data_IF_840403664215
#
_entry.id   IF_840403664215
#
_cell.length_a   1.000
_cell.length_b   1.000
_cell.length_c   1.000
_cell.angle_alpha   90.00
_cell.angle_beta   90.00
_cell.angle_gamma   90.00
#
_symmetry.space_group_name_H-M   'P 1'
#
loop_
_entity.id
_entity.type
_entity.pdbx_description
1 polymer ?
#
# COMPACT_ATOMS: atom_id res chain seq x y z
N UNK A 1 10.46 12.42 -13.11
CA UNK A 1 9.94 13.05 -11.55
C UNK A 1 10.70 12.26 -10.42
N UNK A 2 11.40 13.06 -9.87
CA UNK A 2 12.78 12.68 -8.63
C UNK A 2 11.75 13.07 -7.27
N UNK A 3 11.29 11.76 -6.02
CA UNK A 3 11.08 11.94 -4.77
C UNK A 3 11.78 13.24 -4.16
N UNK A 4 11.39 14.09 -3.42
CA UNK A 4 11.92 15.13 -2.76
C UNK A 4 12.24 14.45 -1.54
N UNK A 5 13.21 14.92 -0.52
CA UNK A 5 13.15 14.65 1.19
C UNK A 5 13.71 15.65 1.70
N UNK A 6 13.01 15.67 2.89
CA UNK A 6 13.40 16.70 3.86
C UNK A 6 14.77 16.14 4.49
N UNK A 7 15.75 16.59 4.85
CA UNK A 7 17.03 16.29 5.09
C UNK A 7 17.66 17.12 7.04
N UNK A 8 17.55 17.19 7.76
CA UNK A 8 18.11 18.13 8.82
C UNK A 8 19.46 17.90 8.65
N UNK A 9 20.58 18.78 9.25
CA UNK A 9 21.70 18.96 9.62
C UNK A 9 22.21 19.98 10.81
N UNK A 10 23.04 20.03 11.12
CA UNK A 10 23.71 20.55 12.04
C UNK A 10 23.36 22.42 11.89
N UNK A 11 23.32 23.11 10.81
CA UNK A 11 22.74 24.13 10.63
C UNK A 11 21.88 24.40 9.73
N UNK A 12 21.01 23.68 9.90
CA UNK A 12 19.16 23.78 9.47
C UNK A 12 18.79 22.41 8.54
N UNK A 13 18.09 22.97 7.37
CA UNK A 13 17.83 21.97 7.23
C UNK A 13 17.49 22.35 5.55
N UNK A 14 17.28 21.17 4.68
CA UNK A 14 17.55 21.35 3.47
C UNK A 14 16.72 20.32 2.40
N UNK A 15 15.85 20.52 1.33
CA UNK A 15 14.91 19.69 0.63
C UNK A 15 15.85 19.34 -0.56
N UNK A 16 16.19 17.85 -0.72
CA UNK A 16 17.12 17.44 -1.23
C UNK A 16 16.48 16.29 -2.72
N UNK A 17 16.85 16.53 -3.89
CA UNK A 17 16.48 15.29 -4.65
C UNK A 17 16.95 14.11 -4.03
N UNK A 18 16.33 13.01 -4.00
CA UNK A 18 16.36 11.81 -3.75
C UNK A 18 16.69 11.11 -5.31
N UNK A 19 18.25 10.71 -5.54
CA UNK A 19 18.61 10.30 -7.38
C UNK A 19 18.36 8.65 -7.32
N UNK A 20 17.14 8.03 -7.34
CA UNK A 20 16.95 6.92 -7.33
C UNK A 20 17.36 6.04 -8.56
N UNK A 21 17.84 7.38 -9.49
CA UNK A 21 18.39 6.25 -10.58
C UNK A 21 19.89 6.04 -10.58
N UNK A 22 20.58 7.20 -10.11
CA UNK A 22 21.92 6.43 -9.81
C UNK A 22 22.37 5.99 -8.56
N UNK A 23 21.39 6.29 -7.28
CA UNK A 23 21.56 5.52 -5.94
C UNK A 23 21.58 3.86 -6.10
N UNK A 24 23.08 3.77 -6.54
CA UNK A 24 23.14 1.50 -6.58
C UNK A 24 21.98 1.75 -5.59
N UNK A 25 20.73 1.05 -5.69
CA UNK A 25 20.07 0.28 -5.66
C UNK A 25 20.49 -1.05 -4.65
N UNK A 26 21.24 -0.77 -3.45
CA UNK A 26 22.17 -1.70 -3.26
C UNK A 26 20.74 -2.46 -2.63
N UNK A 27 20.58 -3.68 -2.23
CA UNK A 27 19.61 -4.64 -2.47
C UNK A 27 19.50 -4.39 -0.85
N UNK A 28 18.10 -4.56 -0.55
CA UNK A 28 17.90 -4.41 1.44
C UNK A 28 19.08 -5.02 1.97
N UNK A 29 19.49 -4.51 3.25
CA UNK A 29 20.36 -4.81 3.84
C UNK A 29 19.73 -6.08 4.61
N UNK A 30 20.99 -7.17 4.80
CA UNK A 30 20.43 -8.57 5.13
C UNK A 30 19.01 -8.28 6.67
N UNK A 31 19.29 -7.27 7.29
CA UNK A 31 18.66 -7.10 7.95
C UNK A 31 17.12 -6.04 7.75
N UNK A 32 17.45 -5.17 6.74
CA UNK A 32 15.98 -4.77 6.02
C UNK A 32 15.09 -5.82 5.29
N UNK A 33 15.81 -6.88 4.95
CA UNK A 33 15.27 -8.08 4.30
C UNK A 33 14.47 -8.60 5.21
N UNK A 34 14.71 -9.18 6.51
CA UNK A 34 14.44 -9.65 7.41
C UNK A 34 12.78 -8.64 7.65
N UNK A 35 12.96 -7.62 7.85
CA UNK A 35 11.74 -7.09 8.49
C UNK A 35 10.77 -6.89 7.56
N UNK A 36 11.25 -6.62 6.04
CA UNK A 36 10.56 -6.83 5.04
C UNK A 36 9.54 -8.05 5.02
N UNK A 37 10.14 -9.53 4.93
CA UNK A 37 9.77 -10.46 5.10
C UNK A 37 9.19 -10.82 6.19
N UNK A 38 9.39 -10.25 7.39
CA UNK A 38 8.46 -10.40 8.63
C UNK A 38 7.04 -9.35 8.17
N UNK A 39 7.02 -8.52 7.40
CA UNK A 39 6.28 -7.72 7.17
C UNK A 39 4.59 -8.84 5.89
N UNK A 40 5.69 -9.30 5.32
CA UNK A 40 4.66 -10.20 4.27
C UNK A 40 3.98 -11.22 5.29
N UNK A 41 4.81 -11.82 6.14
CA UNK A 41 4.68 -13.17 6.34
C UNK A 41 3.51 -12.70 7.60
N UNK A 42 3.24 -11.54 7.95
CA UNK A 42 2.44 -11.36 9.02
C UNK A 42 1.14 -10.66 8.47
N UNK A 43 1.19 -9.78 7.25
CA UNK A 43 -0.06 -9.70 6.16
C UNK A 43 -1.02 -11.20 5.95
N UNK A 44 0.16 -12.37 5.39
CA UNK A 44 -0.51 -12.96 4.91
C UNK A 44 -1.34 -13.71 6.13
N UNK A 45 -0.86 -13.90 6.95
CA UNK A 45 -1.22 -14.47 8.48
C UNK A 45 -2.91 -14.18 8.63
N UNK A 46 -2.78 -12.28 8.80
CA UNK A 46 -3.77 -11.72 9.19
C UNK A 46 -4.62 -12.13 8.20
N UNK A 47 -4.83 -12.12 6.92
CA UNK A 47 -5.62 -12.76 5.74
C UNK A 47 -5.82 -13.59 5.99
N UNK A 48 -5.44 -14.86 6.31
CA UNK A 48 -5.15 -16.32 6.43
C UNK A 48 -7.03 -16.91 6.56
N UNK A 49 -7.74 -16.39 6.67
CA UNK A 49 -9.16 -16.78 6.67
C UNK A 49 -10.06 -16.26 4.91
N UNK A 50 -9.14 -15.34 4.85
CA UNK A 50 -9.92 -14.88 3.34
C UNK A 50 -9.14 -15.51 2.28
N UNK A 51 -7.78 -15.54 2.41
CA UNK A 51 -7.45 -16.39 1.63
C UNK A 51 -8.08 -17.89 1.23
N UNK A 52 -8.64 -18.91 2.40
CA UNK A 52 -8.95 -19.95 2.40
C UNK A 52 -10.31 -19.87 1.39
N UNK A 53 -11.08 -18.74 1.23
CA UNK A 53 -11.93 -18.50 -0.04
C UNK A 53 -11.61 -18.03 -1.45
N UNK A 54 -10.64 -18.16 -1.23
CA UNK A 54 -10.18 -17.07 -2.54
C UNK A 54 -9.56 -17.85 -3.73
N UNK A 55 -9.89 -17.57 -5.13
CA UNK A 55 -9.34 -18.28 -6.31
C UNK A 55 -7.71 -18.48 -5.81
N UNK A 56 -7.21 -19.55 -6.63
CA UNK A 56 -6.05 -19.70 -6.65
C UNK A 56 -4.95 -18.86 -7.56
N UNK A 57 -5.63 -18.06 -8.32
CA UNK A 57 -4.55 -16.72 -8.94
C UNK A 57 -4.48 -15.66 -8.10
N UNK A 58 -5.62 -15.78 -6.79
CA UNK A 58 -5.41 -14.51 -5.83
C UNK A 58 -4.99 -15.03 -4.61
N UNK A 59 -4.89 -16.40 -4.35
CA UNK A 59 -4.66 -17.09 -2.99
C UNK A 59 -3.32 -16.45 -2.45
N UNK A 60 -2.18 -16.11 -3.25
CA UNK A 60 -0.32 -16.08 -3.69
C UNK A 60 0.00 -14.73 -3.47
N UNK A 61 -1.41 -13.87 -3.91
CA UNK A 61 -1.24 -12.64 -3.84
C UNK A 61 -1.08 -11.79 -2.63
N UNK A 62 0.03 -10.98 -2.50
CA UNK A 62 -0.16 -10.27 -0.73
C UNK A 62 -1.12 -9.28 -0.62
N UNK A 63 -1.43 -8.40 -1.52
CA UNK A 63 -2.59 -7.47 -1.28
C UNK A 63 -4.23 -8.20 -2.45
N UNK A 64 -5.05 -8.62 -1.44
CA UNK A 64 -5.87 -9.02 -1.36
C UNK A 64 -7.25 -8.01 -1.13
N UNK A 65 -8.07 -8.24 -1.36
CA UNK A 65 -9.38 -7.60 -0.79
C UNK A 65 -11.00 -8.90 -1.37
N UNK A 66 -11.99 -8.53 -0.44
CA UNK A 66 -13.17 -8.73 -0.91
C UNK A 66 -14.16 -7.75 -1.54
N UNK A 67 -14.69 -8.11 -3.12
CA UNK A 67 -15.16 -7.18 -3.70
C UNK A 67 -16.52 -6.71 -2.98
N UNK A 68 -17.22 -5.59 -2.88
CA UNK A 68 -18.30 -5.42 -2.57
C UNK A 68 -19.00 -4.39 -3.22
N UNK A 69 -18.43 -5.00 -4.91
CA UNK A 69 -19.39 -4.68 -6.12
C UNK A 69 -20.74 -5.57 -5.99
N UNK A 70 -21.92 -5.02 -6.40
CA UNK A 70 -22.81 -5.96 -7.27
C UNK A 70 -22.54 -7.49 -7.75
N UNK A 71 -21.60 -7.56 -9.26
CA UNK A 71 -21.50 -8.19 -10.04
C UNK A 71 -20.51 -9.35 -9.89
N UNK A 72 -19.47 -8.64 -8.29
CA UNK A 72 -18.82 -10.42 -7.52
C UNK A 72 -18.50 -10.06 -6.28
N UNK A 73 -20.07 -9.65 -6.19
CA UNK A 73 -20.21 -9.41 -4.18
C UNK A 73 -19.37 -10.54 -3.53
N UNK A 74 -18.50 -10.91 -2.54
CA UNK A 74 -18.14 -11.47 -1.95
C UNK A 74 -17.07 -12.10 -2.58
N UNK A 75 -16.58 -11.46 -3.80
CA UNK A 75 -15.64 -12.95 -4.12
C UNK A 75 -14.18 -12.27 -3.83
N UNK A 76 -13.32 -12.38 -3.54
CA UNK A 76 -11.64 -12.73 -2.94
C UNK A 76 -11.21 -12.22 -4.54
N UNK A 77 -10.45 -10.86 -4.74
CA UNK A 77 -9.86 -11.17 -5.49
C UNK A 77 -7.65 -10.23 -5.52
N UNK A 78 -7.28 -10.09 -6.24
CA UNK A 78 -6.15 -9.64 -6.08
C UNK A 78 -6.17 -7.54 -6.48
N UNK A 79 -5.32 -7.10 -6.08
CA UNK A 79 -5.49 -5.60 -6.57
C UNK A 79 -4.79 -5.59 -7.83
N UNK A 80 -3.90 -6.18 -7.78
CA UNK A 80 -2.98 -6.31 -9.39
C UNK A 80 -3.58 -6.88 -11.13
N UNK A 81 -5.17 -7.33 -10.48
CA UNK A 81 -5.82 -7.98 -11.41
C UNK A 81 -7.08 -6.95 -11.62
N UNK A 82 -7.15 -6.02 -10.56
CA UNK A 82 -8.59 -5.14 -10.67
C UNK A 82 -8.17 -3.98 -10.98
N UNK A 83 -7.14 -2.94 -11.74
CA UNK A 83 -6.77 -2.19 -12.36
C UNK A 83 -6.92 -1.05 -10.77
N UNK A 84 -6.23 0.46 -11.40
CA UNK A 84 -6.40 1.57 -10.47
C UNK A 84 -7.42 2.03 -9.77
N UNK A 85 -8.42 1.66 -10.68
CA UNK A 85 -9.74 1.95 -9.92
C UNK A 85 -10.25 1.77 -8.77
N UNK A 86 -10.07 0.64 -8.55
CA UNK A 86 -10.35 -0.67 -6.98
C UNK A 86 -9.74 -0.13 -5.82
N UNK A 87 -8.70 0.01 -6.02
CA UNK A 87 -7.45 0.40 -4.77
C UNK A 87 -8.20 1.88 -4.48
N UNK A 88 -8.07 3.09 -5.47
CA UNK A 88 -9.23 4.19 -5.10
C UNK A 88 -9.75 4.42 -4.23
N UNK A 89 -11.29 2.79 -5.26
CA UNK A 89 -12.67 3.66 -4.09
C UNK A 89 -12.57 2.61 -2.43
N UNK A 90 -11.51 1.44 -2.32
CA UNK A 90 -10.98 1.05 -1.21
C UNK A 90 -10.33 2.35 -0.58
N UNK A 91 -9.75 2.58 -0.86
CA UNK A 91 -8.88 4.43 0.02
C UNK A 91 -9.93 5.16 0.24
N UNK A 92 -10.63 5.37 -0.55
CA UNK A 92 -12.06 6.55 -0.47
C UNK A 92 -12.57 6.03 1.06
N UNK A 93 -13.20 5.04 0.90
CA UNK A 93 -13.81 4.31 1.77
C UNK A 93 -12.99 3.68 2.94
N UNK A 94 -11.95 3.50 3.09
CA UNK A 94 -11.21 4.00 4.35
C UNK A 94 -11.24 5.10 5.17
N UNK A 95 -11.18 6.12 4.19
CA UNK A 95 -11.20 7.54 4.42
C UNK A 95 -12.44 7.61 5.27
N UNK A 96 -13.62 7.59 4.68
CA UNK A 96 -14.78 7.78 4.93
C UNK A 96 -15.25 7.02 6.30
N UNK A 97 -15.00 5.43 6.31
CA UNK A 97 -15.18 4.42 7.29
C UNK A 97 -14.32 4.73 8.82
N UNK A 98 -13.72 5.40 8.66
CA UNK A 98 -12.61 5.80 10.04
C UNK A 98 -12.64 7.49 10.01
N UNK A 99 -13.17 8.22 9.45
CA UNK A 99 -13.64 9.66 9.56
C UNK A 99 -12.52 10.34 9.47
N UNK A 100 -11.37 10.17 8.51
CA UNK A 100 -10.45 10.44 8.30
C UNK A 100 -10.66 12.01 7.54
N UNK A 101 -10.00 12.77 7.88
CA UNK A 101 -10.53 13.99 7.79
C UNK A 101 -9.09 15.18 7.16
N UNK A 102 -9.40 15.96 5.87
CA UNK A 102 -8.31 17.18 5.82
C UNK A 102 -8.26 18.34 6.74
N UNK A 103 -7.44 19.70 6.50
CA UNK A 103 -7.32 20.68 7.40
C UNK A 103 -8.71 21.06 7.40
N UNK A 104 -9.24 21.07 5.82
CA UNK A 104 -10.86 21.73 5.54
C UNK A 104 -11.95 21.30 6.18
N UNK A 105 -11.73 20.08 6.91
CA UNK A 105 -12.97 18.91 7.58
C UNK A 105 -13.70 18.21 6.63
N UNK A 106 -13.24 18.12 4.91
CA UNK A 106 -13.83 17.29 4.03
C UNK A 106 -12.96 15.61 4.04
N UNK A 107 -13.94 14.37 3.93
CA UNK A 107 -12.88 13.43 4.05
C UNK A 107 -11.26 13.15 3.52
N UNK A 108 -10.73 13.15 3.80
CA UNK A 108 -9.42 12.84 3.43
C UNK A 108 -8.81 11.99 1.81
N UNK A 109 -8.43 13.05 1.03
CA UNK A 109 -8.75 11.83 -0.28
C UNK A 109 -6.93 11.17 -0.10
N UNK A 110 -7.40 9.67 -0.18
CA UNK A 110 -5.99 8.87 -0.42
C UNK A 110 -5.96 8.53 -1.22
N UNK A 111 -4.63 8.80 -1.90
CA UNK A 111 -4.37 8.09 -3.76
C UNK A 111 -2.75 7.49 -3.31
N UNK A 112 -2.98 6.53 -4.14
CA UNK A 112 -1.54 5.41 -4.39
C UNK A 112 -0.61 6.92 -5.44
N UNK A 113 0.27 7.34 -5.26
CA UNK A 113 1.16 7.96 -5.65
C UNK A 113 1.62 7.42 -6.56
#
# INVERSE_FOLDING_TARGET
>A
PCLLYWKERSEGAKMLHLDIFHAEISWLTTSQGRVVKKIFDDVKHLTREIRLSAPVEAQNKLFIYRSSSPRKYGVVDSFENSGGNQLNKTLDKFSQDHGLLDEDGNPLKLSPS
#
